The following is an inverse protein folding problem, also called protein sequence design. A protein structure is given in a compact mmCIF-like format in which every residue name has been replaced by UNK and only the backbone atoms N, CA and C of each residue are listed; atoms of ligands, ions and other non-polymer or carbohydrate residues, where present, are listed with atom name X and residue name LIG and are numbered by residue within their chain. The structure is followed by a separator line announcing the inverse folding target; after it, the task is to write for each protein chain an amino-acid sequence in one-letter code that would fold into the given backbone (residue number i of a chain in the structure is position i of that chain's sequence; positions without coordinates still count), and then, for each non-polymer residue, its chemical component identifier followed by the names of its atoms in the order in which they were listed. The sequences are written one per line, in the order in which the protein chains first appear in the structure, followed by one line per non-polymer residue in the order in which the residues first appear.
data_IF_494986534638
#
_entry.id   IF_494986534638
#
_cell.length_a   1.000
_cell.length_b   1.000
_cell.length_c   1.000
_cell.angle_alpha   90.00
_cell.angle_beta   90.00
_cell.angle_gamma   90.00
#
_symmetry.space_group_name_H-M   'P 1'
#
loop_
_entity.id
_entity.type
_entity.pdbx_description
1 polymer ?
#
# COMPACT_ATOMS: atom_id res chain seq x y z
N UNK A 1 30.11 -12.48 10.18
CA UNK A 1 28.90 -13.55 9.78
C UNK A 1 27.48 -12.82 8.67
N UNK A 2 27.32 -13.50 7.65
CA UNK A 2 26.46 -12.82 6.94
C UNK A 2 25.08 -13.30 7.30
N UNK A 3 23.75 -13.24 8.26
CA UNK A 3 22.97 -13.16 7.97
C UNK A 3 21.66 -14.08 6.99
N UNK A 4 21.41 -15.28 6.75
CA UNK A 4 20.72 -15.77 5.65
C UNK A 4 19.49 -15.23 5.22
N UNK A 5 19.19 -14.43 4.62
CA UNK A 5 17.73 -13.72 4.27
C UNK A 5 16.67 -14.52 3.63
N UNK A 6 16.18 -15.63 4.38
CA UNK A 6 15.02 -16.33 3.69
C UNK A 6 13.92 -15.69 3.03
N UNK A 7 13.84 -15.31 2.54
CA UNK A 7 12.76 -14.54 1.65
C UNK A 7 11.64 -15.37 1.35
N UNK A 8 10.24 -15.73 1.87
CA UNK A 8 9.69 -16.67 1.27
C UNK A 8 8.36 -15.75 0.01
N UNK A 9 8.66 -16.50 -0.90
CA UNK A 9 8.14 -15.66 -2.17
C UNK A 9 6.56 -15.66 -2.31
N UNK A 10 5.95 -14.33 -1.86
CA UNK A 10 4.48 -14.50 -1.79
C UNK A 10 3.84 -14.29 -3.18
N UNK A 11 2.63 -14.86 -4.07
CA UNK A 11 2.27 -14.94 -5.01
C UNK A 11 0.96 -14.51 -5.36
N UNK A 12 0.80 -13.24 -5.89
CA UNK A 12 -0.46 -12.84 -5.91
C UNK A 12 -1.12 -12.90 -7.23
N UNK A 13 -1.14 -13.88 -8.10
CA UNK A 13 -1.30 -13.98 -9.43
C UNK A 13 -2.96 -13.60 -9.54
N UNK A 14 -3.54 -14.48 -8.70
CA UNK A 14 -5.24 -14.53 -8.87
C UNK A 14 -6.12 -13.45 -8.04
N UNK A 15 -5.09 -12.27 -7.47
CA UNK A 15 -5.35 -11.27 -6.64
C UNK A 15 -5.81 -10.23 -6.97
N UNK A 16 -6.86 -9.34 -7.53
CA UNK A 16 -6.81 -7.97 -7.98
C UNK A 16 -6.74 -7.48 -6.57
N UNK A 17 -5.42 -5.87 -7.41
CA UNK A 17 -4.95 -5.40 -5.92
C UNK A 17 -4.98 -4.04 -6.46
N UNK A 18 -5.99 -2.83 -6.04
CA UNK A 18 -5.88 -1.24 -6.46
C UNK A 18 -5.09 -0.94 -5.48
N UNK A 19 -5.38 0.35 -6.30
CA UNK A 19 -4.51 1.89 -5.46
C UNK A 19 -5.57 2.78 -5.69
N UNK A 20 -6.14 3.24 -4.23
CA UNK A 20 -6.90 3.95 -3.93
C UNK A 20 -6.40 5.31 -3.61
N UNK A 21 -6.66 6.69 -4.29
CA UNK A 21 -5.80 7.96 -4.55
C UNK A 21 -6.90 8.86 -4.08
N UNK A 22 -7.09 9.31 -3.15
CA UNK A 22 -7.55 10.76 -2.77
C UNK A 22 -7.21 12.08 -2.80
N UNK A 23 -6.94 13.11 -3.65
CA UNK A 23 -6.41 14.53 -3.48
C UNK A 23 -7.18 15.45 -3.58
N UNK A 24 -6.65 16.26 -2.23
CA UNK A 24 -7.11 17.30 -1.97
C UNK A 24 -6.21 18.74 -1.98
N UNK A 25 -6.62 19.77 -1.71
CA UNK A 25 -5.80 21.50 -1.89
C UNK A 25 -4.42 21.24 -0.60
N UNK A 26 -4.90 20.47 0.40
CA UNK A 26 -3.87 20.27 1.41
C UNK A 26 -4.21 18.87 2.33
N UNK A 27 -4.40 18.04 1.49
CA UNK A 27 -4.36 16.47 2.06
C UNK A 27 -4.51 15.80 0.97
N UNK A 28 -3.98 14.71 1.32
CA UNK A 28 -3.74 13.18 0.68
C UNK A 28 -3.91 12.16 1.02
N UNK A 29 -4.58 11.28 0.71
CA UNK A 29 -4.49 10.15 1.00
C UNK A 29 -4.11 8.83 -0.01
N UNK A 30 -3.47 7.51 0.06
CA UNK A 30 -3.45 6.40 -0.96
C UNK A 30 -3.38 5.06 -0.18
N UNK A 31 -4.33 4.27 -0.34
CA UNK A 31 -4.60 3.16 0.48
C UNK A 31 -4.37 1.89 -0.50
N UNK A 32 -4.54 0.77 -0.42
CA UNK A 32 -4.05 -0.88 -1.12
C UNK A 32 -5.87 -0.91 -0.83
N UNK A 33 -6.42 -1.43 -2.23
CA UNK A 33 -7.44 -2.11 -2.10
C UNK A 33 -7.38 -3.31 -2.66
N UNK A 34 -8.32 -4.44 -2.16
CA UNK A 34 -8.91 -5.28 -2.64
C UNK A 34 -9.97 -5.72 -2.84
N UNK A 35 -10.59 -6.45 -3.82
CA UNK A 35 -12.04 -7.06 -3.97
C UNK A 35 -13.01 -7.16 -2.64
N UNK A 36 -11.94 -7.71 -1.20
CA UNK A 36 -13.14 -7.78 -0.76
C UNK A 36 -13.07 -6.69 0.87
N UNK A 37 -11.54 -5.77 0.77
CA UNK A 37 -10.78 -4.92 1.70
C UNK A 37 -10.32 -3.76 1.49
N UNK A 38 -10.62 -2.58 2.16
CA UNK A 38 -9.82 -1.86 1.73
C UNK A 38 -8.57 -1.61 3.35
N UNK A 39 -7.27 -1.63 2.75
CA UNK A 39 -6.33 -1.78 3.69
C UNK A 39 -5.86 -0.09 4.32
N UNK A 40 -4.96 0.24 5.29
CA UNK A 40 -4.63 1.52 6.01
C UNK A 40 -4.84 2.50 4.93
N UNK A 41 -5.83 3.57 5.20
CA UNK A 41 -5.03 4.73 4.62
C UNK A 41 -3.92 5.12 4.83
N UNK A 42 -2.56 6.00 4.10
CA UNK A 42 -1.51 6.32 4.39
C UNK A 42 -1.75 7.74 3.98
N UNK A 43 -1.36 8.83 4.90
CA UNK A 43 -1.27 10.35 4.57
C UNK A 43 0.11 10.54 5.00
N UNK A 44 0.27 11.78 4.59
CA UNK A 44 1.66 12.70 5.04
C UNK A 44 1.19 14.46 4.97
N UNK A 45 0.91 14.94 6.42
CA UNK A 45 1.15 15.98 6.13
C UNK A 45 2.06 16.88 5.23
N UNK A 46 1.63 18.11 4.34
CA UNK A 46 2.76 18.66 3.64
C UNK A 46 3.87 19.51 4.52
N UNK A 47 4.98 18.63 4.21
CA UNK A 47 6.29 19.37 5.00
C UNK A 47 6.80 20.58 3.87
N UNK A 48 6.53 22.32 3.99
CA UNK A 48 7.03 23.02 2.99
C UNK A 48 8.71 22.93 3.48
#
# INVERSE_FOLDING_TARGET
MKDIQITKKVDYSNESIYVGIDVHKKSWGVCILTDYYEHKVFSQPPEP
#
